data_IF_467468275378
#
_entry.id   IF_467468275378
#
_cell.length_a   1.000
_cell.length_b   1.000
_cell.length_c   1.000
_cell.angle_alpha   90.00
_cell.angle_beta   90.00
_cell.angle_gamma   90.00
#
_symmetry.space_group_name_H-M   'P 1'
#
loop_
_entity.id
_entity.type
_entity.pdbx_description
1 polymer ?
#
# COMPACT_ATOMS: atom_id res chain seq x y z
N UNK A 1 -1.33 -0.59 -0.89
CA UNK A 1 -0.15 -2.35 -1.21
C UNK A 1 1.30 -1.20 -1.70
N UNK A 2 1.65 -0.66 -1.04
CA UNK A 2 3.08 -0.47 -1.04
C UNK A 2 3.96 -1.58 -1.40
N UNK A 3 4.52 -2.09 -2.49
CA UNK A 3 5.10 -3.57 -2.51
C UNK A 3 6.31 -2.88 -3.64
N UNK A 4 7.14 -3.62 -4.27
CA UNK A 4 7.99 -4.31 -5.14
C UNK A 4 8.55 -5.59 -5.39
N UNK A 5 8.46 -5.79 -6.80
CA UNK A 5 9.13 -7.05 -7.49
C UNK A 5 10.16 -7.94 -6.91
N UNK A 6 11.31 -7.19 -6.52
CA UNK A 6 12.50 -7.86 -5.77
C UNK A 6 11.90 -7.77 -4.48
N UNK A 7 11.06 -7.66 -3.77
CA UNK A 7 10.41 -7.51 -2.42
C UNK A 7 10.40 -8.40 -1.43
N UNK A 8 11.21 -9.14 -1.22
CA UNK A 8 10.95 -10.54 -0.47
C UNK A 8 9.90 -10.62 0.43
N UNK A 9 9.50 -9.83 1.52
CA UNK A 9 8.87 -9.54 2.39
C UNK A 9 7.47 -9.50 2.15
N UNK A 10 7.17 -8.54 0.81
CA UNK A 10 6.00 -8.34 0.32
C UNK A 10 5.58 -10.12 -0.68
N UNK A 11 6.46 -10.85 -1.14
CA UNK A 11 6.02 -12.13 -1.64
C UNK A 11 5.89 -12.91 -0.36
N UNK A 12 6.44 -12.96 0.58
CA UNK A 12 6.04 -13.82 1.90
C UNK A 12 4.86 -13.33 2.68
N UNK A 13 4.35 -12.30 2.49
CA UNK A 13 3.19 -11.98 2.68
C UNK A 13 1.81 -12.58 2.11
N UNK A 14 1.88 -12.25 0.55
CA UNK A 14 0.91 -12.52 -0.48
C UNK A 14 1.16 -13.84 -0.50
N UNK A 15 2.09 -15.35 0.05
CA UNK A 15 2.41 -16.31 -0.31
C UNK A 15 1.39 -16.86 1.12
N UNK A 16 2.03 -16.49 2.32
CA UNK A 16 1.75 -16.94 3.73
C UNK A 16 0.40 -16.39 4.56
N UNK A 17 0.16 -15.35 4.19
CA UNK A 17 -0.63 -13.94 5.09
C UNK A 17 -1.87 -13.52 3.70
N UNK A 18 -2.07 -13.39 2.38
CA UNK A 18 -3.21 -12.75 1.82
C UNK A 18 -3.66 -14.37 1.29
N UNK A 19 -3.01 -15.43 0.96
CA UNK A 19 -3.81 -16.29 0.27
C UNK A 19 -4.63 -17.18 1.74
N UNK A 20 -4.71 -17.09 2.88
CA UNK A 20 -5.25 -17.91 3.74
C UNK A 20 -6.39 -17.49 4.67
N UNK A 21 -7.34 -17.98 5.03
CA UNK A 21 -8.33 -17.59 6.05
C UNK A 21 -7.59 -17.29 7.59
N UNK A 22 -8.09 -15.74 7.77
CA UNK A 22 -9.31 -15.37 7.33
C UNK A 22 -9.62 -13.94 6.47
N UNK A 23 -8.09 -13.73 6.08
CA UNK A 23 -7.34 -12.92 5.14
C UNK A 23 -8.18 -13.15 4.00
N UNK A 24 -8.28 -14.30 2.88
CA UNK A 24 -8.46 -13.90 1.39
C UNK A 24 -10.04 -13.64 1.16
N UNK A 25 -11.01 -13.82 2.29
CA UNK A 25 -12.03 -13.21 1.93
C UNK A 25 -12.61 -11.73 1.98
N UNK A 26 -11.68 -11.48 2.85
CA UNK A 26 -11.95 -9.83 3.28
C UNK A 26 -11.01 -9.11 2.71
N UNK A 27 -10.27 -9.15 1.49
CA UNK A 27 -9.27 -8.74 0.42
C UNK A 27 -10.07 -8.94 -0.84
N UNK A 28 -10.93 -9.85 -1.37
CA UNK A 28 -11.57 -10.02 -2.05
C UNK A 28 -12.94 -9.25 -2.29
N UNK A 29 -13.76 -9.27 -1.04
CA UNK A 29 -14.89 -9.21 -1.26
C UNK A 29 -15.36 -7.67 -0.50
N UNK A 30 -14.36 -7.15 0.31
CA UNK A 30 -14.94 -6.12 1.12
C UNK A 30 -13.75 -5.10 0.69
N UNK A 31 -12.62 -5.02 0.08
CA UNK A 31 -11.31 -4.36 -0.66
C UNK A 31 -11.20 -4.26 -1.93
N UNK A 32 -11.09 -2.67 -2.70
CA UNK A 32 -10.27 -2.71 -4.11
C UNK A 32 -8.67 -2.42 -2.88
N UNK A 33 -7.84 -3.15 -4.23
CA UNK A 33 -6.36 -3.07 -4.09
C UNK A 33 -5.76 -2.39 -4.88
N UNK A 34 -4.99 -1.84 -4.87
CA UNK A 34 -3.93 -0.86 -5.42
C UNK A 34 -2.81 -1.60 -4.71
N UNK A 35 -2.09 -1.75 -5.65
CA UNK A 35 -0.62 -1.98 -5.45
C UNK A 35 0.52 -1.48 -6.43
N UNK A 36 0.90 -0.59 -5.64
CA UNK A 36 2.02 0.47 -5.63
C UNK A 36 3.44 0.07 -6.18
N UNK A 37 4.04 -0.59 -6.82
CA UNK A 37 5.21 -1.55 -7.05
C UNK A 37 6.22 -0.40 -6.89
N UNK A 38 7.36 -0.15 -5.90
CA UNK A 38 7.87 0.88 -6.10
C UNK A 38 9.51 1.29 -6.99
N UNK A 39 9.39 0.02 -7.17
CA UNK A 39 10.85 -0.74 -7.87
C UNK A 39 10.74 -0.87 -9.07
N UNK A 40 9.09 0.09 -9.65
CA UNK A 40 9.02 -0.64 -10.90
C UNK A 40 9.79 0.11 -11.78
N UNK A 41 10.11 -0.10 -12.80
CA UNK A 41 11.10 0.06 -13.97
C UNK A 41 10.52 1.08 -15.33
N UNK A 42 9.25 0.72 -15.35
CA UNK A 42 8.63 1.35 -16.47
C UNK A 42 8.76 2.92 -16.62
N UNK A 43 9.70 3.38 -17.68
CA UNK A 43 9.75 4.75 -18.08
C UNK A 43 8.26 5.59 -18.00
N UNK A 44 8.10 6.77 -17.73
CA UNK A 44 7.33 7.81 -17.87
C UNK A 44 7.57 8.82 -18.85
N UNK A 45 6.74 9.39 -19.79
CA UNK A 45 6.43 10.13 -20.73
C UNK A 45 6.97 11.60 -20.03
N UNK A 46 7.22 12.37 -20.48
CA UNK A 46 8.28 13.73 -19.67
C UNK A 46 6.91 14.42 -18.77
N UNK A 47 5.53 14.51 -19.90
CA UNK A 47 4.60 15.28 -19.32
C UNK A 47 4.01 14.30 -17.86
N UNK A 48 4.52 13.49 -17.49
CA UNK A 48 4.01 12.47 -16.21
C UNK A 48 5.48 12.65 -15.43
N UNK A 49 6.56 13.31 -15.27
CA UNK A 49 7.63 13.22 -14.66
C UNK A 49 7.03 14.20 -13.34
N UNK A 50 7.57 13.74 -12.23
CA UNK A 50 6.99 14.20 -10.71
C UNK A 50 8.40 15.03 -10.74
N UNK A 51 8.31 16.47 -9.75
CA UNK A 51 9.68 16.62 -8.98
C UNK A 51 9.06 16.44 -7.67
N UNK A 52 9.89 15.74 -7.00
CA UNK A 52 9.82 15.35 -5.69
C UNK A 52 10.24 16.89 -4.63
N UNK A 53 8.94 16.82 -4.25
CA UNK A 53 8.83 17.53 -2.84
C UNK A 53 9.80 17.36 -1.35
N UNK A 54 9.88 16.07 -1.51
CA UNK A 54 11.31 15.73 -0.40
C UNK A 54 12.64 15.66 -1.00
N UNK A 55 12.82 15.12 -1.90
CA UNK A 55 14.44 14.93 -2.00
C UNK A 55 14.67 16.13 -3.38
N UNK A 56 14.02 17.08 -4.10
CA UNK A 56 13.83 17.67 -5.07
C UNK A 56 14.41 16.73 -6.95
N UNK A 57 14.57 16.02 -6.49
CA UNK A 57 14.77 14.89 -7.43
C UNK A 57 13.98 14.90 -8.33
N UNK A 58 14.01 14.83 -9.84
CA UNK A 58 13.01 14.49 -10.99
C UNK A 58 12.74 12.93 -10.61
N UNK A 59 11.60 12.22 -10.74
CA UNK A 59 11.29 10.95 -11.09
C UNK A 59 10.92 10.39 -12.52
N UNK A 60 11.36 9.94 -13.18
CA UNK A 60 11.06 9.27 -14.39
C UNK A 60 10.62 7.84 -14.59
N UNK A 61 10.38 7.50 -13.67
CA UNK A 61 9.88 5.47 -13.69
C UNK A 61 8.73 5.98 -13.03
N UNK A 62 7.43 4.72 -13.45
CA UNK A 62 6.72 4.28 -11.99
C UNK A 62 6.98 4.03 -10.96
N UNK A 63 8.05 3.59 -10.63
CA UNK A 63 8.26 3.00 -9.34
C UNK A 63 9.02 4.35 -8.57
N UNK A 64 9.28 4.91 -9.27
CA UNK A 64 10.70 6.42 -8.61
C UNK A 64 9.03 7.18 -8.24
N UNK A 65 8.10 7.14 -9.16
CA UNK A 65 6.64 8.09 -9.09
C UNK A 65 5.91 7.37 -7.62
N UNK A 66 6.21 6.43 -7.34
CA UNK A 66 5.46 5.54 -6.08
C UNK A 66 6.02 5.51 -4.83
N UNK A 67 7.59 5.51 -5.13
CA UNK A 67 8.42 6.17 -4.26
C UNK A 67 8.76 7.17 -3.05
N UNK A 68 7.87 7.71 -4.19
CA UNK A 68 7.85 9.64 -4.37
C UNK A 68 6.63 9.43 -3.38
N UNK A 69 5.54 9.38 -3.56
CA UNK A 69 4.49 9.33 -3.24
C UNK A 69 4.17 8.52 -1.97
N UNK A 70 4.69 7.51 -1.89
CA UNK A 70 4.84 7.06 -0.22
C UNK A 70 5.52 8.19 1.07
N UNK A 71 6.94 8.28 0.33
CA UNK A 71 7.46 9.17 1.37
C UNK A 71 6.76 10.41 1.53
N UNK A 72 6.36 11.51 0.16
CA UNK A 72 5.53 12.65 0.39
C UNK A 72 4.26 12.78 1.13
N UNK A 73 3.57 11.31 0.92
CA UNK A 73 2.21 11.70 1.03
C UNK A 73 2.15 10.71 2.95
N UNK A 74 2.93 9.57 3.08
CA UNK A 74 2.79 9.11 4.59
C UNK A 74 4.10 9.12 5.09
N UNK A 75 5.15 9.68 4.46
CA UNK A 75 6.33 10.12 5.87
C UNK A 75 6.91 8.83 5.82
N UNK A 76 7.23 7.65 4.68
CA UNK A 76 7.48 6.39 4.92
C UNK A 76 8.47 5.58 3.81
N UNK A 77 9.38 4.89 3.57
CA UNK A 77 10.28 4.50 2.50
C UNK A 77 10.07 2.84 2.79
N UNK A 78 9.33 2.21 3.39
CA UNK A 78 9.61 0.66 3.29
C UNK A 78 8.34 0.10 2.98
N UNK A 79 8.62 -1.21 2.27
CA UNK A 79 7.62 -2.09 1.44
C UNK A 79 7.70 -3.34 2.23
N UNK A 80 6.76 -3.96 2.77
CA UNK A 80 5.77 -4.21 2.10
C UNK A 80 4.93 -3.08 3.06
N UNK A 81 3.68 -2.24 2.74
CA UNK A 81 3.60 -1.30 3.40
C UNK A 81 2.00 -1.24 3.30
N UNK A 82 0.75 -1.45 3.95
CA UNK A 82 -0.29 -1.49 3.61
C UNK A 82 -1.51 -0.15 4.52
N UNK A 83 -2.11 0.33 3.73
CA UNK A 83 -2.63 1.76 4.12
C UNK A 83 -4.13 1.69 3.74
N UNK A 84 -4.80 1.83 4.73
CA UNK A 84 -6.45 1.47 3.76
C UNK A 84 -6.63 2.99 3.93
N UNK A 85 -7.28 3.49 3.19
CA UNK A 85 -8.24 4.51 2.76
C UNK A 85 -9.56 4.19 1.89
N UNK A 86 -10.28 5.48 2.62
CA UNK A 86 -11.93 5.65 1.99
C UNK A 86 -11.46 5.85 0.54
N UNK A 87 -12.69 6.17 -0.02
CA UNK A 87 -13.16 6.46 -1.37
C UNK A 87 -12.96 8.63 -1.76
N UNK A 88 -12.85 8.40 -0.28
CA UNK A 88 -12.26 10.38 -0.60
C UNK A 88 -10.46 10.26 -0.32
N UNK A 89 -9.68 9.55 -0.21
CA UNK A 89 -8.31 8.66 -0.14
C UNK A 89 -7.91 9.19 1.10
N UNK A 90 -8.73 9.75 2.25
CA UNK A 90 -8.70 9.89 3.25
C UNK A 90 -7.83 8.76 4.28
N UNK A 91 -7.15 8.63 5.02
CA UNK A 91 -6.07 7.55 6.39
C UNK A 91 -7.45 6.99 6.73
N UNK A 92 -7.68 5.48 7.07
CA UNK A 92 -8.61 5.39 7.59
C UNK A 92 -7.86 4.41 9.56
N UNK A 93 -6.51 4.19 9.10
CA UNK A 93 -6.08 3.51 10.26
C UNK A 93 -4.65 4.62 10.39
N UNK A 94 -4.54 4.94 11.47
CA UNK A 94 -3.15 6.12 11.45
C UNK A 94 -1.69 5.46 11.36
N UNK A 95 -1.79 4.31 11.88
CA UNK A 95 -0.25 3.01 11.63
C UNK A 95 -0.71 2.41 10.34
N UNK A 96 0.22 2.34 9.28
CA UNK A 96 -0.13 0.99 8.28
C UNK A 96 0.76 0.11 8.90
N UNK A 97 0.10 -1.06 8.74
CA UNK A 97 0.76 -2.28 8.46
C UNK A 97 1.67 -2.73 7.55
N UNK A 98 2.94 -3.37 8.09
CA UNK A 98 4.09 -3.97 7.72
C UNK A 98 4.66 -5.24 7.46
N UNK A 99 5.60 -6.06 6.83
CA UNK A 99 5.96 -7.61 7.25
C UNK A 99 5.73 -8.01 8.68
N UNK A 100 4.43 -8.76 8.61
CA UNK A 100 4.04 -9.59 10.01
C UNK A 100 3.56 -10.81 9.28
N UNK A 101 4.08 -12.16 9.44
CA UNK A 101 3.48 -13.40 8.93
C UNK A 101 2.72 -14.20 9.60
N UNK A 102 1.49 -13.19 10.92
CA UNK A 102 0.55 -13.67 11.06
C UNK A 102 -0.81 -12.92 10.50
N UNK A 103 -1.44 -14.02 9.70
CA UNK A 103 -2.75 -13.81 9.02
C UNK A 103 -3.86 -13.42 10.52
N UNK A 104 -3.92 -13.63 11.34
CA UNK A 104 -5.04 -12.94 12.37
C UNK A 104 -4.62 -11.64 12.79
N UNK A 105 -3.25 -11.17 13.01
CA UNK A 105 -3.17 -9.52 13.36
C UNK A 105 -3.15 -9.26 11.52
N UNK A 106 -3.24 -9.41 10.76
CA UNK A 106 -3.39 -8.92 9.36
C UNK A 106 -4.77 -8.57 8.90
N UNK A 107 -5.57 -10.19 9.30
CA UNK A 107 -7.16 -10.04 9.71
C UNK A 107 -7.74 -8.55 10.08
N UNK A 108 -7.18 -8.68 11.60
CA UNK A 108 -7.79 -7.61 12.40
C UNK A 108 -7.74 -6.35 12.00
N UNK A 109 -6.29 -5.91 10.96
CA UNK A 109 -5.89 -4.61 10.45
C UNK A 109 -7.13 -4.19 9.41
N UNK A 110 -7.62 -5.27 8.75
CA UNK A 110 -8.68 -5.10 7.80
C UNK A 110 -9.54 -5.13 8.42
N UNK A 111 -10.20 -5.94 9.18
CA UNK A 111 -11.38 -5.82 9.43
C UNK A 111 -12.09 -4.08 10.65
N UNK A 112 -10.69 -4.01 11.10
CA UNK A 112 -11.13 -2.35 12.08
C UNK A 112 -10.81 -1.35 10.73
N UNK A 113 -9.96 -1.69 9.92
CA UNK A 113 -10.65 -0.48 8.40
C UNK A 113 -11.91 -0.50 7.68
N UNK A 114 -12.77 -1.64 7.44
CA UNK A 114 -14.29 -1.78 7.62
C UNK A 114 -15.08 -1.57 8.12
N UNK A 115 -15.04 -1.54 9.39
CA UNK A 115 -15.13 -0.96 10.78
C UNK A 115 -15.14 0.58 10.85
N UNK A 116 -14.28 1.07 10.74
CA UNK A 116 -13.69 2.83 10.41
C UNK A 116 -14.61 2.93 9.43
N UNK A 117 -14.16 2.35 7.84
CA UNK A 117 -15.32 3.11 6.93
C UNK A 117 -16.55 2.85 7.22
N UNK A 118 -17.46 1.92 7.59
CA UNK A 118 -18.80 2.02 7.94
C UNK A 118 -19.39 2.73 8.86
N UNK A 119 -18.50 3.22 9.85
CA UNK A 119 -18.78 4.08 11.02
C UNK A 119 -18.79 6.00 10.26
N UNK A 120 -17.81 6.14 9.37
CA UNK A 120 -17.35 7.35 8.76
C UNK A 120 -18.58 7.40 7.70
N UNK A 121 -18.73 6.47 6.62
CA UNK A 121 -20.33 6.68 6.05
C UNK A 121 -21.12 6.31 5.76
N UNK A 122 -21.87 6.20 7.22
CA UNK A 122 -23.21 5.62 7.58
C UNK A 122 -24.10 7.34 7.71
#
# INVERSE_FOLDING_TARGET
DFTGYACVNCRKMEDNVWATEPVLPLLKDEYIIASLYVDDRTKLDEKDWVTSSYDGKIKKTLGSKYADFQISRFGMNAQPAYIILDYNGEVLIKDPFFYNPDPIAFSHFLKEGIRKFTKKHK
#
